data_IF_509440432128
#
_entry.id   IF_509440432128
#
_cell.length_a   1.000
_cell.length_b   1.000
_cell.length_c   1.000
_cell.angle_alpha   90.00
_cell.angle_beta   90.00
_cell.angle_gamma   90.00
#
_symmetry.space_group_name_H-M   'P 1'
#
loop_
_entity.id
_entity.type
_entity.pdbx_description
1 polymer ?
#
# COMPACT_ATOMS: atom_id res chain seq x y z
N UNK A 1 23.65 22.26 -26.06
CA UNK A 1 22.03 23.13 -24.99
C UNK A 1 21.98 22.56 -23.86
N UNK A 2 22.92 22.62 -23.31
CA UNK A 2 22.86 22.34 -21.85
C UNK A 2 21.83 23.15 -21.09
N UNK A 3 20.26 22.43 -20.98
CA UNK A 3 19.58 22.87 -20.38
C UNK A 3 20.24 22.99 -18.39
N UNK A 4 19.98 24.43 -17.97
CA UNK A 4 20.63 25.00 -16.60
C UNK A 4 19.88 24.13 -15.73
N UNK A 5 20.98 23.91 -15.04
CA UNK A 5 20.26 23.03 -13.63
C UNK A 5 19.87 23.89 -12.86
N UNK A 6 18.80 24.41 -13.24
CA UNK A 6 18.09 25.29 -12.32
C UNK A 6 18.02 24.60 -10.82
N UNK A 7 18.51 25.26 -9.99
CA UNK A 7 18.60 24.16 -8.28
C UNK A 7 16.83 24.78 -8.24
N UNK A 8 16.55 23.45 -7.84
CA UNK A 8 14.82 22.74 -7.29
C UNK A 8 15.10 23.65 -6.01
N UNK A 9 14.49 24.55 -5.89
CA UNK A 9 14.17 25.21 -4.56
C UNK A 9 13.21 24.62 -3.94
N UNK A 10 13.26 24.49 -2.69
CA UNK A 10 12.00 23.68 -1.70
C UNK A 10 10.91 24.27 -1.64
N UNK A 11 10.44 25.76 -2.43
CA UNK A 11 9.53 26.52 -2.82
C UNK A 11 8.79 26.11 -4.04
N UNK A 12 9.32 25.67 -5.12
CA UNK A 12 9.14 24.71 -6.87
C UNK A 12 8.18 23.88 -5.88
N UNK A 13 8.42 22.74 -5.05
CA UNK A 13 7.96 21.71 -4.92
C UNK A 13 6.69 22.48 -3.90
N UNK A 14 6.17 22.93 -3.06
CA UNK A 14 5.14 23.60 -2.68
C UNK A 14 4.33 24.26 -3.84
N UNK A 15 4.78 25.02 -4.95
CA UNK A 15 4.32 25.20 -6.03
C UNK A 15 3.32 24.09 -6.58
N UNK A 16 4.12 23.16 -7.19
CA UNK A 16 3.90 21.60 -7.46
C UNK A 16 2.26 20.82 -6.41
N UNK A 17 2.88 20.90 -5.46
CA UNK A 17 1.62 20.43 -4.66
C UNK A 17 0.61 21.80 -4.71
N UNK A 18 0.35 22.88 -5.16
CA UNK A 18 -0.60 23.61 -5.29
C UNK A 18 -1.47 23.75 -6.60
N UNK A 19 -0.34 23.50 -7.46
CA UNK A 19 -1.21 23.30 -9.23
C UNK A 19 -1.66 22.07 -9.43
N UNK A 20 -0.77 20.76 -9.28
CA UNK A 20 -0.78 19.71 -9.44
C UNK A 20 -2.14 18.75 -8.72
N UNK A 21 -3.31 19.20 -8.92
CA UNK A 21 -3.81 18.24 -8.09
C UNK A 21 -3.77 16.50 -8.40
N UNK A 22 -3.34 15.91 -9.47
CA UNK A 22 -3.51 14.52 -9.42
C UNK A 22 -2.01 14.30 -8.36
N UNK A 23 -0.90 15.11 -8.34
CA UNK A 23 0.46 14.49 -7.36
C UNK A 23 -0.12 14.60 -6.15
N UNK A 24 -1.29 15.53 -5.90
CA UNK A 24 -1.20 14.93 -4.46
C UNK A 24 -2.34 14.01 -4.37
N UNK A 25 -3.50 13.42 -4.87
CA UNK A 25 -4.15 12.87 -4.63
C UNK A 25 -3.30 11.67 -4.66
N UNK A 26 -2.14 11.49 -5.45
CA UNK A 26 -1.25 9.91 -5.35
C UNK A 26 -0.59 10.44 -4.23
N UNK A 27 -0.36 11.00 -3.73
CA UNK A 27 0.19 11.16 -2.47
C UNK A 27 -0.49 10.40 -1.46
N UNK A 28 -1.83 10.69 -1.54
CA UNK A 28 -2.53 10.38 -0.40
C UNK A 28 -3.16 9.59 -0.83
N UNK A 29 -3.34 8.51 -1.49
CA UNK A 29 -3.70 7.08 -1.95
C UNK A 29 -2.21 6.36 -1.70
N UNK A 30 -0.90 6.98 -1.91
CA UNK A 30 0.20 6.86 -1.64
C UNK A 30 0.21 5.77 -0.06
N UNK A 31 0.09 7.22 0.84
CA UNK A 31 0.16 7.21 2.57
C UNK A 31 -1.00 6.17 2.94
N UNK A 32 -1.96 6.66 2.52
CA UNK A 32 -3.43 5.38 3.00
C UNK A 32 -2.70 4.05 2.35
N UNK A 33 -2.42 3.44 1.19
CA UNK A 33 -1.85 2.14 1.08
C UNK A 33 -0.53 1.37 1.87
N UNK A 34 -0.03 2.49 2.05
CA UNK A 34 1.03 2.61 2.86
C UNK A 34 0.79 2.31 4.72
N UNK A 35 0.20 2.93 4.93
CA UNK A 35 -0.57 2.80 6.72
C UNK A 35 -1.04 1.12 6.10
N UNK A 36 -2.41 1.43 5.49
CA UNK A 36 -2.80 -0.17 5.30
C UNK A 36 -2.11 -1.73 5.07
N UNK A 37 -1.05 -1.38 4.70
CA UNK A 37 0.28 -2.49 4.47
C UNK A 37 0.87 -2.98 5.39
N UNK A 38 1.17 -1.86 6.50
CA UNK A 38 1.98 -1.93 7.50
C UNK A 38 1.00 -2.32 8.87
N UNK A 39 -0.34 -1.67 9.14
CA UNK A 39 -1.15 -2.34 9.74
C UNK A 39 -1.10 -3.76 9.67
N UNK A 40 -1.51 -4.03 8.47
CA UNK A 40 -1.87 -5.84 8.16
C UNK A 40 -0.39 -6.20 8.44
N UNK A 41 0.53 -5.98 7.81
CA UNK A 41 1.95 -6.51 7.88
C UNK A 41 2.41 -7.06 10.16
N UNK A 42 2.22 -5.98 10.37
CA UNK A 42 2.24 -5.73 11.96
C UNK A 42 0.90 -6.46 12.45
N UNK A 43 0.01 -6.32 12.34
CA UNK A 43 -1.53 -7.07 13.31
C UNK A 43 -1.28 -8.86 12.37
N UNK A 44 -0.81 -8.87 11.76
CA UNK A 44 -0.69 -11.05 10.73
C UNK A 44 0.61 -11.51 11.64
N UNK A 45 1.85 -10.25 11.99
CA UNK A 45 2.54 -11.40 12.82
C UNK A 45 2.06 -11.95 14.18
N UNK A 46 0.97 -10.72 15.13
CA UNK A 46 0.28 -11.51 16.02
C UNK A 46 -1.03 -11.89 16.14
N UNK A 47 -1.25 -11.97 14.82
CA UNK A 47 -2.68 -13.11 14.57
C UNK A 47 -2.10 -14.48 14.37
N UNK A 48 -0.37 -14.66 13.45
CA UNK A 48 0.39 -16.19 13.33
C UNK A 48 0.75 -16.49 14.79
N UNK A 49 1.20 -15.64 15.68
CA UNK A 49 2.81 -16.01 16.56
C UNK A 49 1.20 -16.28 17.91
N UNK A 50 0.59 -15.48 18.48
CA UNK A 50 -0.26 -15.62 19.53
C UNK A 50 -1.74 -15.57 19.49
N UNK A 51 -2.73 -16.33 18.37
CA UNK A 51 -4.00 -16.54 18.15
C UNK A 51 -4.05 -17.86 17.50
N UNK A 52 -3.16 -18.30 16.22
CA UNK A 52 -2.63 -19.41 15.03
C UNK A 52 -1.77 -20.08 16.17
N UNK A 53 -0.76 -20.15 16.63
CA UNK A 53 0.20 -20.75 17.72
C UNK A 53 0.85 -21.17 16.47
N UNK A 54 1.11 -20.95 15.46
CA UNK A 54 1.80 -21.17 14.27
C UNK A 54 2.85 -20.31 13.59
N UNK A 55 3.92 -20.40 13.87
CA UNK A 55 4.58 -19.09 13.53
C UNK A 55 5.42 -18.98 11.96
N UNK A 56 5.31 -20.62 11.96
CA UNK A 56 5.82 -21.07 10.36
C UNK A 56 4.77 -21.06 9.48
N UNK A 57 3.28 -20.89 9.42
CA UNK A 57 2.28 -20.48 8.40
C UNK A 57 2.67 -19.14 8.25
N UNK A 58 3.32 -18.27 8.60
CA UNK A 58 3.09 -16.74 8.52
C UNK A 58 4.26 -16.66 7.31
N UNK A 59 5.62 -17.16 6.85
CA UNK A 59 6.16 -17.41 5.85
C UNK A 59 5.63 -17.98 4.91
N UNK A 60 5.07 -18.87 5.30
CA UNK A 60 3.95 -19.63 3.67
C UNK A 60 2.94 -18.50 3.43
N UNK A 61 2.53 -17.84 4.28
CA UNK A 61 1.60 -16.85 3.87
C UNK A 61 1.88 -15.60 2.87
N UNK A 62 2.79 -14.67 3.48
CA UNK A 62 3.81 -14.39 2.47
C UNK A 62 4.43 -14.83 1.01
N UNK A 63 4.62 -15.88 1.22
CA UNK A 63 5.13 -16.81 -0.46
C UNK A 63 3.90 -16.69 -1.06
N UNK A 64 2.77 -17.22 -0.46
CA UNK A 64 1.55 -17.43 -1.25
C UNK A 64 0.79 -16.47 -2.03
N UNK A 65 0.97 -15.15 -0.97
CA UNK A 65 0.43 -13.96 -1.27
C UNK A 65 1.72 -13.30 -2.22
N UNK A 66 2.77 -13.73 -2.65
CA UNK A 66 3.96 -13.05 -4.01
C UNK A 66 3.31 -13.97 -4.97
N UNK A 67 3.29 -15.30 -4.59
CA UNK A 67 2.33 -16.08 -5.84
C UNK A 67 1.10 -15.55 -6.76
N UNK A 68 0.41 -14.74 -5.70
CA UNK A 68 -1.04 -14.52 -6.04
C UNK A 68 -0.74 -12.92 -6.71
N UNK A 69 0.52 -12.10 -6.03
CA UNK A 69 0.77 -10.80 -7.24
C UNK A 69 1.62 -11.21 -8.34
N UNK A 70 2.19 -12.12 -8.41
CA UNK A 70 2.47 -12.18 -9.65
C UNK A 70 1.79 -13.15 -11.03
N UNK A 71 0.91 -13.63 -10.69
CA UNK A 71 -0.62 -13.82 -11.34
C UNK A 71 -1.50 -13.19 -11.70
N UNK A 72 -1.43 -12.34 -10.59
CA UNK A 72 -2.16 -10.74 -10.64
C UNK A 72 -1.75 -9.60 -11.84
N UNK A 73 -0.03 -9.36 -11.55
CA UNK A 73 0.54 -8.37 -12.31
C UNK A 73 0.18 -9.07 -14.10
N UNK A 74 0.08 -10.26 -14.23
CA UNK A 74 -0.37 -10.56 -15.51
C UNK A 74 -1.59 -10.14 -15.79
N UNK A 75 -2.17 -10.26 -15.19
CA UNK A 75 -4.03 -10.18 -15.24
C UNK A 75 -4.41 -8.17 -15.22
N UNK A 76 -3.66 -7.93 -14.46
CA UNK A 76 -4.06 -6.31 -13.99
C UNK A 76 -3.66 -5.36 -15.27
N UNK A 77 -2.54 -5.33 -16.14
CA UNK A 77 -1.97 -4.20 -16.75
C UNK A 77 -3.63 -4.63 -18.15
N UNK A 78 -3.89 -5.57 -18.53
CA UNK A 78 -4.63 -6.30 -19.48
C UNK A 78 -6.31 -5.10 -18.85
N UNK A 79 -6.60 -5.41 -17.97
CA UNK A 79 -7.66 -4.72 -17.13
C UNK A 79 -7.75 -3.20 -17.42
N UNK A 80 -6.48 -2.62 -16.59
CA UNK A 80 -5.94 -1.63 -16.40
C UNK A 80 -5.75 -0.53 -17.77
N UNK A 81 -5.57 -1.31 -18.99
CA UNK A 81 -5.93 -0.94 -20.43
C UNK A 81 -7.25 -0.07 -21.16
N UNK A 82 -8.27 -0.97 -20.26
CA UNK A 82 -9.72 -1.10 -20.77
C UNK A 82 -10.33 -0.20 -19.83
N UNK A 83 -10.31 -0.13 -19.04
CA UNK A 83 -11.33 0.60 -17.35
C UNK A 83 -9.97 1.96 -17.20
N UNK A 84 -8.76 1.84 -17.34
CA UNK A 84 -8.03 3.04 -16.95
C UNK A 84 -7.45 2.52 -15.74
N UNK A 85 -6.05 3.18 -15.06
CA UNK A 85 -5.41 2.55 -13.89
C UNK A 85 -5.98 3.65 -12.23
N UNK A 86 -6.89 4.40 -12.32
CA UNK A 86 -7.39 4.97 -11.93
C UNK A 86 -9.00 3.96 -11.01
N UNK A 87 -9.60 3.79 -12.00
CA UNK A 87 -10.66 2.96 -11.43
C UNK A 87 -9.84 1.43 -11.24
N UNK A 88 -9.16 1.09 -11.50
CA UNK A 88 -8.61 -0.57 -11.71
C UNK A 88 -8.42 -0.37 -10.07
N UNK A 89 -7.39 0.40 -9.78
CA UNK A 89 -7.14 0.93 -8.15
C UNK A 89 -7.46 0.74 -7.42
N UNK A 90 -8.99 1.54 -7.70
CA UNK A 90 -10.07 1.65 -6.97
C UNK A 90 -10.82 0.71 -6.38
N UNK A 91 -11.07 -0.36 -7.60
CA UNK A 91 -11.66 -1.91 -7.64
C UNK A 91 -10.76 -2.75 -6.63
N UNK A 92 -9.53 -2.68 -6.89
CA UNK A 92 -8.88 -3.92 -6.33
C UNK A 92 -8.39 -3.00 -4.63
N UNK A 93 -8.49 -1.91 -4.44
CA UNK A 93 -8.75 -1.57 -3.06
C UNK A 93 -10.42 -2.20 -2.45
N UNK A 94 -10.95 -2.01 -3.21
CA UNK A 94 -12.37 -2.12 -2.31
C UNK A 94 -12.61 -4.07 -1.98
N UNK A 95 -11.90 -4.59 -3.12
CA UNK A 95 -12.20 -6.23 -3.42
C UNK A 95 -11.07 -6.26 -1.94
N UNK A 96 -9.69 -5.47 -1.81
CA UNK A 96 -9.25 -6.00 -0.47
C UNK A 96 -9.71 -5.69 0.27
N UNK A 97 -10.77 -4.94 0.88
CA UNK A 97 -11.46 -4.21 1.88
C UNK A 97 -12.56 -4.95 2.38
N UNK A 98 -12.79 -5.99 1.34
CA UNK A 98 -14.31 -6.91 1.42
C UNK A 98 -13.44 -8.14 2.01
N UNK A 99 -12.26 -8.72 1.39
CA UNK A 99 -11.71 -10.15 1.81
C UNK A 99 -10.74 -9.48 3.15
N UNK A 100 -10.37 -8.99 3.81
CA UNK A 100 -10.10 -8.14 5.03
C UNK A 100 -11.34 -8.52 5.69
N UNK A 101 -12.58 -7.86 5.67
CA UNK A 101 -13.85 -7.59 6.29
C UNK A 101 -13.80 -9.32 6.56
N UNK A 102 -14.18 -10.58 5.02
CA UNK A 102 -14.01 -11.84 5.47
C UNK A 102 -13.15 -12.86 6.07
N UNK A 103 -11.89 -12.02 6.22
CA UNK A 103 -10.88 -12.47 6.99
C UNK A 103 -11.12 -12.11 8.57
N UNK A 104 -11.60 -11.38 9.18
CA UNK A 104 -12.40 -10.74 10.54
C UNK A 104 -13.52 -12.08 10.72
N UNK A 105 -13.97 -12.12 9.57
CA UNK A 105 -15.70 -13.40 10.28
C UNK A 105 -15.04 -14.82 10.48
N UNK A 106 -13.63 -15.01 10.18
CA UNK A 106 -13.57 -16.35 9.98
C UNK A 106 -12.26 -17.19 10.92
N UNK A 107 -12.49 -17.11 12.27
CA UNK A 107 -11.94 -17.06 13.28
C UNK A 107 -11.20 -18.98 13.57
N UNK A 108 -11.76 -19.55 12.83
CA UNK A 108 -11.82 -20.80 13.14
C UNK A 108 -10.72 -22.05 12.94
N UNK A 109 -10.17 -21.71 11.66
CA UNK A 109 -9.09 -22.50 10.48
C UNK A 109 -8.30 -21.94 10.42
N UNK A 110 -6.60 -22.22 10.73
CA UNK A 110 -5.33 -21.38 10.32
C UNK A 110 -5.36 -21.78 8.86
N UNK A 111 -5.62 -22.75 8.27
CA UNK A 111 -5.38 -22.99 6.94
C UNK A 111 -6.15 -21.95 6.28
N UNK A 112 -7.82 -21.65 6.57
CA UNK A 112 -8.62 -20.44 5.69
C UNK A 112 -8.10 -19.48 5.97
N UNK A 113 -7.75 -19.09 6.93
CA UNK A 113 -7.32 -17.82 7.26
C UNK A 113 -6.13 -17.49 6.36
N UNK A 114 -4.89 -18.22 6.61
CA UNK A 114 -4.05 -18.00 5.76
C UNK A 114 -4.24 -18.16 4.10
N UNK A 115 -5.15 -18.67 3.30
CA UNK A 115 -5.69 -18.60 1.89
C UNK A 115 -5.97 -17.12 1.35
N UNK A 116 -7.15 -16.54 2.86
CA UNK A 116 -7.82 -15.69 2.71
C UNK A 116 -7.01 -14.17 2.69
N UNK A 117 -6.06 -14.41 3.88
CA UNK A 117 -5.08 -13.70 4.33
C UNK A 117 -4.43 -13.27 2.82
N UNK A 118 -3.89 -14.49 2.56
CA UNK A 118 -2.97 -14.07 1.28
C UNK A 118 -3.52 -13.34 0.21
N UNK A 119 -4.95 -13.74 -0.64
CA UNK A 119 -5.71 -13.33 -1.50
C UNK A 119 -5.64 -11.86 -1.31
N UNK A 120 -6.30 -11.46 0.30
CA UNK A 120 -6.27 -10.13 0.67
C UNK A 120 -4.71 -9.10 0.17
N UNK A 121 -3.78 -9.69 0.53
CA UNK A 121 -2.55 -9.04 0.60
C UNK A 121 -2.27 -8.84 -0.38
N UNK A 122 -2.77 -10.47 -1.37
CA UNK A 122 -2.42 -10.36 -3.18
C UNK A 122 -3.15 -9.52 -3.91
N UNK A 123 -4.62 -9.02 -3.24
CA UNK A 123 -4.84 -8.51 -4.33
C UNK A 123 -4.44 -6.28 -3.93
N UNK A 124 -4.45 -6.49 -3.34
CA UNK A 124 -4.18 -4.99 -2.05
C UNK A 124 -2.86 -4.17 -3.57
N UNK A 125 -2.22 -5.93 -3.00
CA UNK A 125 -0.47 -5.95 -3.33
C UNK A 125 -0.60 -4.96 -4.86
N UNK A 126 -1.14 -5.50 -5.83
CA UNK A 126 -1.94 -4.90 -7.40
C UNK A 126 -1.48 -3.21 -7.42
N UNK A 127 -2.15 -2.54 -6.71
CA UNK A 127 -2.61 -1.47 -6.39
C UNK A 127 -0.78 -0.53 -6.03
N UNK A 128 0.17 -1.28 -5.79
CA UNK A 128 1.34 -0.65 -5.69
C UNK A 128 1.98 -0.78 -7.11
N UNK A 129 1.51 -1.47 -7.89
CA UNK A 129 2.46 -1.96 -9.34
C UNK A 129 1.70 -1.02 -9.94
N UNK A 130 0.30 -0.24 -9.77
CA UNK A 130 -0.68 0.38 -10.70
C UNK A 130 0.10 1.87 -10.06
N UNK A 131 0.14 1.53 -8.86
CA UNK A 131 0.97 3.57 -8.52
C UNK A 131 2.01 3.86 -9.14
N UNK A 132 3.10 2.65 -9.11
CA UNK A 132 4.15 3.48 -10.24
C UNK A 132 4.09 3.48 -11.73
N UNK A 133 3.20 2.95 -11.97
CA UNK A 133 2.29 3.33 -13.67
C UNK A 133 2.01 4.72 -13.74
N UNK A 134 0.86 4.72 -12.35
CA UNK A 134 0.27 6.82 -12.55
C UNK A 134 1.54 7.61 -12.07
N UNK A 135 2.54 7.46 -11.60
CA UNK A 135 3.50 8.20 -11.35
C UNK A 135 3.85 8.53 -12.30
N UNK A 136 3.96 8.08 -13.48
CA UNK A 136 5.03 8.31 -14.83
C UNK A 136 3.93 9.76 -15.29
N UNK A 137 2.81 8.80 -15.61
CA UNK A 137 2.05 10.20 -16.00
C UNK A 137 1.53 11.43 -15.46
N UNK A 138 1.78 11.63 -13.90
CA UNK A 138 1.75 12.29 -12.76
C UNK A 138 3.40 13.36 -12.99
N UNK A 139 4.13 12.68 -13.34
CA UNK A 139 5.51 13.62 -13.47
C UNK A 139 5.51 14.01 -15.08
N UNK A 140 4.77 13.46 -16.06
CA UNK A 140 4.23 14.07 -17.50
C UNK A 140 3.58 15.49 -17.30
N UNK A 141 2.39 15.32 -16.43
CA UNK A 141 1.21 16.32 -16.55
C UNK A 141 1.96 17.15 -15.24
N UNK A 142 2.81 17.26 -14.51
CA UNK A 142 3.76 18.02 -13.86
C UNK A 142 4.29 19.26 -14.69
N UNK A 143 5.24 18.21 -15.85
CA UNK A 143 5.86 19.19 -17.07
C UNK A 143 5.27 20.06 -17.86
N UNK A 144 3.87 19.61 -17.99
CA UNK A 144 2.64 20.90 -18.77
C UNK A 144 2.39 21.74 -18.16
N UNK A 145 2.17 21.49 -16.75
CA UNK A 145 1.81 22.38 -16.08
C UNK A 145 2.26 23.84 -15.31
N UNK A 146 3.49 22.99 -14.93
CA UNK A 146 4.56 23.88 -14.25
C UNK A 146 5.66 24.51 -15.40
N UNK A 147 6.30 23.50 -16.37
CA UNK A 147 6.79 24.11 -17.45
C UNK A 147 8.55 23.82 -16.95
N UNK A 148 8.67 23.23 -16.03
CA UNK A 148 9.90 22.59 -15.43
C UNK A 148 9.80 21.31 -14.96
N UNK A 149 11.19 20.99 -15.75
CA UNK A 149 11.19 19.41 -15.23
C UNK A 149 12.08 19.09 -14.19
N UNK A 150 10.74 18.18 -12.55
CA UNK A 150 10.99 18.29 -11.35
C UNK A 150 10.71 17.22 -11.53
N UNK A 151 11.19 16.08 -12.15
CA UNK A 151 10.96 14.66 -11.91
C UNK A 151 11.65 14.01 -10.33
N UNK A 152 12.91 14.21 -10.70
CA UNK A 152 13.55 13.90 -8.74
C UNK A 152 12.91 14.45 -7.42
N UNK A 153 12.35 15.69 -7.55
CA UNK A 153 11.68 16.25 -6.75
C UNK A 153 10.17 14.72 -6.44
N UNK A 154 9.74 15.56 -7.81
CA UNK A 154 8.19 14.96 -7.40
C UNK A 154 8.28 13.07 -6.65
N UNK A 155 9.03 12.78 -7.41
CA UNK A 155 9.74 11.01 -6.92
C UNK A 155 9.78 10.91 -5.83
N UNK A 156 10.92 11.76 -5.27
CA UNK A 156 11.86 12.08 -3.86
C UNK A 156 10.53 12.62 -2.72
N UNK A 157 9.84 13.54 -3.08
CA UNK A 157 8.73 13.49 -2.26
C UNK A 157 7.20 12.37 -2.30
N UNK A 158 7.60 12.13 -3.57
CA UNK A 158 6.03 10.72 -2.95
C UNK A 158 6.83 9.72 -2.05
N UNK A 159 8.32 9.25 -2.46
CA UNK A 159 8.28 8.43 -1.21
C UNK A 159 8.42 8.98 0.31
N UNK A 160 8.65 9.74 0.31
CA UNK A 160 8.93 10.53 1.52
C UNK A 160 7.61 10.51 2.29
N UNK A 161 6.52 10.55 0.93
CA UNK A 161 5.20 10.94 1.77
C UNK A 161 5.21 9.11 2.37
N UNK A 162 5.35 8.44 1.36
CA UNK A 162 4.88 6.91 1.35
C UNK A 162 5.46 6.25 2.85
N UNK A 163 6.96 7.22 3.11
CA UNK A 163 8.17 6.73 4.60
C UNK A 163 6.94 7.20 6.07
N UNK A 164 6.35 7.95 5.79
CA UNK A 164 5.52 8.53 6.96
C UNK A 164 4.30 7.68 7.08
N UNK A 165 3.29 7.36 5.65
CA UNK A 165 2.58 6.55 5.66
C UNK A 165 3.25 4.97 6.74
N UNK A 166 4.21 4.63 5.92
CA UNK A 166 4.62 3.81 6.62
C UNK A 166 5.17 3.54 8.26
N UNK A 167 5.75 4.77 8.90
CA UNK A 167 5.72 5.24 10.49
C UNK A 167 4.70 4.64 11.15
N UNK A 168 3.36 5.77 10.34
CA UNK A 168 2.21 5.68 11.01
C UNK A 168 1.57 4.71 11.41
N UNK A 169 1.71 3.65 10.10
CA UNK A 169 1.05 2.09 9.99
C UNK A 169 1.62 1.23 11.12
N UNK A 170 2.52 1.36 10.97
CA UNK A 170 3.74 0.17 11.58
C UNK A 170 3.29 0.85 13.44
N UNK A 171 3.63 2.15 13.91
CA UNK A 171 3.10 2.80 15.16
C UNK A 171 1.83 2.30 15.79
N UNK A 172 1.31 2.76 15.32
CA UNK A 172 -0.64 2.78 15.18
C UNK A 172 -0.92 1.71 14.83
N UNK A 173 -0.82 0.07 14.47
CA UNK A 173 -0.89 -1.27 14.78
C UNK A 173 -0.62 -0.92 15.67
N UNK A 174 0.76 -1.20 17.01
CA UNK A 174 1.53 -1.75 17.83
C UNK A 174 0.40 -1.09 19.21
N UNK A 175 0.58 0.45 18.86
CA UNK A 175 -0.20 1.10 19.67
C UNK A 175 -1.65 0.94 19.99
N UNK A 176 -2.33 0.44 19.07
CA UNK A 176 -3.61 0.03 18.92
C UNK A 176 -3.87 -1.77 20.17
N UNK A 177 -2.70 -2.19 20.15
CA UNK A 177 -2.98 -3.68 20.92
C UNK A 177 -3.44 -3.60 21.98
N UNK A 178 -2.89 -2.87 23.04
CA UNK A 178 -3.38 -2.94 24.17
C UNK A 178 -5.00 -2.32 24.16
N UNK A 179 -4.79 -1.64 23.77
CA UNK A 179 -6.15 -0.80 23.51
C UNK A 179 -7.44 -1.88 23.32
N UNK A 180 -7.47 -2.90 22.23
CA UNK A 180 -7.85 -4.21 22.00
C UNK A 180 -7.67 -5.61 23.17
N UNK A 181 -7.33 -5.01 24.06
CA UNK A 181 -7.28 -5.78 24.81
C UNK A 181 -6.13 -6.90 24.69
N UNK A 182 -5.20 -6.65 24.14
CA UNK A 182 -4.26 -7.54 23.70
C UNK A 182 -3.49 -8.07 24.98
N UNK A 183 -3.29 -9.15 25.61
CA UNK A 183 -2.40 -9.70 26.38
C UNK A 183 -0.57 -10.37 26.28
N UNK A 184 0.29 -9.88 25.74
CA UNK A 184 1.46 -10.51 25.29
C UNK A 184 1.58 -11.32 26.54
N UNK A 185 2.02 -12.78 25.42
CA UNK A 185 2.23 -13.94 26.32
C UNK A 185 1.22 -14.86 26.92
N UNK A 186 0.03 -14.38 26.83
CA UNK A 186 -1.46 -15.63 27.60
C UNK A 186 -1.20 -16.32 26.80
N UNK A 187 -1.53 -17.86 28.09
CA UNK A 187 -1.88 -18.89 27.50
C UNK A 187 -2.90 -19.26 26.65
N UNK A 188 -3.71 -18.06 26.20
CA UNK A 188 -5.00 -17.88 25.46
C UNK A 188 -5.24 -16.57 25.41
N UNK A 189 -5.14 -16.10 23.51
CA UNK A 189 -5.86 -15.02 23.65
C UNK A 189 -7.57 -14.82 23.55
N UNK A 190 -8.24 -14.44 24.37
CA UNK A 190 -9.52 -14.37 24.57
C UNK A 190 -10.14 -13.36 23.79
#
# INVERSE_FOLDING_TARGET
MEAEVNDIKVTDILHVFRKNRAFVAMCIVGVAYCIQQYVVTTLQIYMYRDVLGALTLMSVAIVLSMGFNFILMAIVPSFSARFGLERTVRVSQFISVILFIVTFILPTNPYVFLIASSLAVGVGGTTVLMQWGMMGTVIDYNEVVVGKRTEGSIYGTFNLMRRIGQAIGSSAAVALLPVIGFIPNAASQT
#
